data_IF_343972027696
#
_entry.id   IF_343972027696
#
_cell.length_a   1.000
_cell.length_b   1.000
_cell.length_c   1.000
_cell.angle_alpha   90.00
_cell.angle_beta   90.00
_cell.angle_gamma   90.00
#
_symmetry.space_group_name_H-M   'P 1'
#
loop_
_entity.id
_entity.type
_entity.pdbx_description
1 polymer ?
#
# COMPACT_ATOMS: atom_id res chain seq x y z
N UNK A 1 -0.66 9.78 -19.09
CA UNK A 1 -1.81 9.18 -18.69
C UNK A 1 -1.35 7.71 -18.12
N UNK A 2 -2.52 6.97 -16.88
CA UNK A 2 -1.50 6.31 -16.02
C UNK A 2 -2.55 4.75 -16.59
N UNK A 3 -1.99 3.77 -16.59
CA UNK A 3 -2.80 2.74 -16.98
C UNK A 3 -2.18 1.06 -15.60
N UNK A 4 -2.82 0.40 -15.51
CA UNK A 4 -2.55 -0.67 -14.89
C UNK A 4 -2.76 -1.84 -15.64
N UNK A 5 -2.16 -3.04 -15.56
CA UNK A 5 -2.55 -4.81 -15.53
C UNK A 5 -1.78 -5.83 -15.17
N UNK A 6 -1.52 -6.34 -16.40
CA UNK A 6 -0.99 -7.72 -15.84
C UNK A 6 0.15 -7.69 -16.93
N UNK A 7 1.40 -7.94 -16.81
CA UNK A 7 3.05 -8.27 -17.99
C UNK A 7 2.93 -9.61 -17.69
N UNK A 8 3.86 -10.32 -18.79
CA UNK A 8 4.55 -11.31 -18.36
C UNK A 8 5.70 -11.31 -18.26
N UNK A 9 5.72 -12.11 -16.81
CA UNK A 9 7.45 -12.14 -16.42
C UNK A 9 7.75 -13.85 -16.23
N UNK A 10 8.33 -14.28 -17.50
CA UNK A 10 8.44 -15.83 -17.37
C UNK A 10 7.33 -16.68 -17.74
N UNK A 11 6.46 -17.68 -17.28
CA UNK A 11 5.27 -17.75 -17.31
C UNK A 11 4.20 -17.66 -16.19
N UNK A 12 4.82 -16.80 -15.26
CA UNK A 12 3.68 -16.13 -15.06
C UNK A 12 3.26 -15.00 -15.21
N UNK A 13 2.61 -14.18 -14.51
CA UNK A 13 2.17 -12.91 -14.60
C UNK A 13 2.74 -12.17 -13.23
N UNK A 14 2.86 -10.77 -13.59
CA UNK A 14 3.01 -9.72 -12.53
C UNK A 14 2.23 -8.23 -12.92
N UNK A 15 1.33 -7.47 -11.96
CA UNK A 15 1.15 -6.49 -11.97
C UNK A 15 1.90 -5.41 -12.46
N UNK A 16 1.43 -4.74 -13.26
CA UNK A 16 1.72 -3.29 -14.43
C UNK A 16 1.69 -2.41 -13.64
N UNK A 17 2.52 -0.86 -14.11
CA UNK A 17 2.38 0.00 -13.93
C UNK A 17 3.00 1.07 -14.75
N UNK A 18 1.95 1.52 -15.97
CA UNK A 18 2.58 2.17 -16.94
C UNK A 18 2.64 4.00 -16.80
N UNK A 19 3.02 4.88 -17.10
CA UNK A 19 3.04 6.54 -17.20
C UNK A 19 3.44 6.35 -19.10
N UNK A 20 2.19 6.98 -19.26
CA UNK A 20 2.22 7.53 -20.72
C UNK A 20 2.73 9.25 -20.54
N UNK A 21 2.89 9.15 -21.91
CA UNK A 21 2.89 10.79 -22.53
C UNK A 21 1.52 11.49 -22.54
N UNK A 22 1.03 12.41 -23.34
CA UNK A 22 0.31 12.92 -23.31
C UNK A 22 0.45 12.25 -25.20
N UNK A 23 0.70 11.92 -25.83
CA UNK A 23 0.42 11.26 -27.37
C UNK A 23 0.53 9.45 -27.42
N UNK A 24 0.22 8.91 -25.99
CA UNK A 24 0.38 7.43 -25.50
C UNK A 24 1.44 6.87 -25.52
N UNK A 25 2.90 7.42 -25.55
CA UNK A 25 4.01 6.82 -25.16
C UNK A 25 4.33 6.26 -24.15
N UNK A 26 5.01 5.59 -23.60
CA UNK A 26 5.46 5.31 -22.75
C UNK A 26 6.24 6.31 -22.14
N UNK A 27 6.66 6.71 -21.02
CA UNK A 27 7.14 7.53 -20.21
C UNK A 27 8.21 6.40 -19.26
N UNK A 28 7.71 5.76 -18.35
CA UNK A 28 7.87 4.41 -18.21
C UNK A 28 6.38 3.64 -17.63
N UNK A 29 7.62 2.04 -17.50
CA UNK A 29 6.90 0.80 -16.84
C UNK A 29 7.26 0.51 -15.55
N UNK A 30 6.70 -0.36 -14.52
CA UNK A 30 6.93 -0.97 -13.19
C UNK A 30 6.41 -2.00 -13.27
N UNK A 31 6.89 -3.23 -13.22
CA UNK A 31 5.91 -3.91 -12.08
C UNK A 31 6.24 -4.79 -10.58
N UNK A 32 4.84 -5.31 -10.67
CA UNK A 32 4.75 -5.72 -8.87
C UNK A 32 4.52 -6.43 -8.59
N UNK A 33 5.01 -7.78 -8.14
CA UNK A 33 4.38 -9.00 -8.18
C UNK A 33 5.62 -10.03 -6.93
N UNK A 34 5.66 -11.27 -7.08
CA UNK A 34 5.84 -11.98 -6.81
C UNK A 34 6.15 -13.08 -7.78
N UNK A 35 6.69 -14.29 -7.84
CA UNK A 35 7.31 -15.40 -8.72
C UNK A 35 5.84 -15.97 -9.39
N UNK A 36 4.84 -15.52 -9.08
CA UNK A 36 3.49 -16.42 -8.95
C UNK A 36 2.18 -15.07 -9.69
N UNK A 37 1.52 -16.04 -10.44
CA UNK A 37 0.43 -15.06 -11.26
C UNK A 37 -0.19 -13.85 -10.07
N UNK A 38 0.16 -12.84 -10.95
CA UNK A 38 0.13 -11.48 -10.07
C UNK A 38 -1.25 -10.65 -11.05
N UNK A 39 -2.47 -9.84 -10.87
CA UNK A 39 -2.43 -8.91 -11.74
C UNK A 39 -3.27 -7.90 -11.45
N UNK A 40 -3.22 -6.11 -12.06
CA UNK A 40 -3.54 -5.24 -11.32
C UNK A 40 -4.81 -4.77 -12.34
N UNK A 41 -6.09 -4.53 -11.51
CA UNK A 41 -7.15 -3.78 -12.09
C UNK A 41 -7.70 -2.77 -11.92
N UNK A 42 -7.29 -2.11 -11.04
CA UNK A 42 -7.55 -0.51 -10.29
C UNK A 42 -6.33 0.44 -10.39
N UNK A 43 -6.28 1.46 -10.61
CA UNK A 43 -5.30 2.27 -10.01
C UNK A 43 -5.93 3.64 -10.15
N UNK A 44 -5.30 4.50 -9.14
CA UNK A 44 -5.94 5.61 -8.38
C UNK A 44 -4.56 6.66 -8.44
N UNK A 45 -4.57 7.63 -8.95
CA UNK A 45 -2.72 9.11 -8.53
C UNK A 45 -3.52 9.43 -6.97
N UNK A 46 -2.81 9.37 -6.32
CA UNK A 46 -2.55 9.93 -4.79
C UNK A 46 -2.63 11.45 -4.75
N UNK A 47 -3.06 11.98 -3.61
CA UNK A 47 -3.13 13.57 -3.53
C UNK A 47 -1.19 13.66 -3.45
N UNK A 48 -0.58 12.72 -2.94
CA UNK A 48 1.33 12.89 -3.11
C UNK A 48 1.48 12.89 -4.21
N UNK A 49 0.84 12.65 -5.48
CA UNK A 49 1.32 12.04 -6.43
C UNK A 49 1.97 11.28 -6.95
N UNK A 50 1.78 9.60 -6.08
CA UNK A 50 1.97 8.92 -6.29
C UNK A 50 0.74 8.02 -6.87
N UNK A 51 1.01 6.18 -6.86
CA UNK A 51 -0.30 5.84 -7.34
C UNK A 51 -0.28 4.86 -5.98
N UNK A 52 -1.50 4.00 -6.04
CA UNK A 52 -2.62 3.46 -5.18
C UNK A 52 -2.99 1.99 -7.07
N UNK A 53 -2.35 1.01 -6.81
CA UNK A 53 -3.14 -0.49 -7.24
C UNK A 53 -4.10 -1.12 -6.50
N UNK A 54 -4.97 -1.83 -7.13
CA UNK A 54 -5.84 -2.52 -6.73
C UNK A 54 -5.64 -3.85 -7.23
N UNK A 55 -5.36 -4.92 -6.85
CA UNK A 55 -5.19 -6.25 -7.70
C UNK A 55 -5.50 -7.44 -7.00
N UNK A 56 -4.81 -8.30 -7.64
CA UNK A 56 -4.73 -9.90 -7.07
C UNK A 56 -3.28 -10.57 -6.78
N UNK A 57 -3.11 -11.49 -5.74
CA UNK A 57 -1.42 -11.78 -5.79
C UNK A 57 -1.92 -13.31 -5.56
N UNK A 58 -1.16 -14.28 -6.16
CA UNK A 58 -1.20 -15.79 -5.93
C UNK A 58 0.19 -15.93 -4.97
N UNK A 59 0.35 -15.55 -4.00
CA UNK A 59 1.62 -15.61 -3.52
C UNK A 59 1.99 -16.26 -2.21
N UNK A 60 0.80 -17.44 -1.97
CA UNK A 60 1.04 -18.05 -1.33
C UNK A 60 0.32 -19.76 -1.36
N UNK A 61 0.04 -19.86 -3.13
CA UNK A 61 -0.13 -20.71 -3.50
C UNK A 61 -1.45 -21.14 -3.71
N UNK A 62 -2.70 -20.98 -2.44
CA UNK A 62 -3.70 -21.21 -1.97
C UNK A 62 -4.75 -20.08 -2.44
N UNK A 63 -4.93 -20.02 -4.00
CA UNK A 63 -5.44 -19.01 -4.62
C UNK A 63 -5.12 -17.23 -4.50
N UNK A 64 -5.89 -16.33 -5.01
CA UNK A 64 -5.99 -15.46 -5.24
C UNK A 64 -6.32 -14.50 -4.18
N UNK A 65 -5.42 -14.12 -3.24
CA UNK A 65 -5.45 -12.62 -2.30
C UNK A 65 -5.53 -11.27 -2.89
N UNK A 66 -6.06 -10.97 -2.22
CA UNK A 66 -6.28 -9.22 -2.93
C UNK A 66 -4.83 -8.40 -2.28
N UNK A 67 -4.26 -7.86 -3.54
CA UNK A 67 -3.05 -7.03 -3.56
C UNK A 67 -2.85 -5.90 -3.55
N UNK A 68 -2.75 -4.98 -3.01
CA UNK A 68 -2.36 -3.65 -2.84
C UNK A 68 -1.32 -3.30 -2.88
N UNK A 69 -0.64 -2.35 -4.06
CA UNK A 69 0.76 -1.43 -4.02
C UNK A 69 0.01 0.21 -4.26
N UNK A 70 1.01 0.99 -2.79
CA UNK A 70 1.42 2.05 -2.96
C UNK A 70 2.83 2.24 -3.79
N UNK A 71 3.42 3.23 -4.90
CA UNK A 71 4.22 4.10 -4.97
C UNK A 71 4.21 5.52 -4.55
N UNK A 72 5.26 5.47 -4.36
CA UNK A 72 5.63 6.90 -5.27
C UNK A 72 5.40 7.67 -6.57
N UNK A 73 5.56 9.23 -6.69
CA UNK A 73 5.51 9.88 -8.11
C UNK A 73 6.25 9.03 -9.75
N UNK A 74 7.48 8.68 -9.05
CA UNK A 74 8.10 7.61 -10.16
C UNK A 74 7.81 6.16 -9.78
N UNK A 75 6.68 5.72 -9.81
CA UNK A 75 5.94 4.22 -9.23
C UNK A 75 7.17 3.69 -8.53
N UNK A 76 8.00 3.95 -7.86
CA UNK A 76 8.63 3.41 -6.63
C UNK A 76 8.04 2.86 -5.85
N UNK A 77 8.09 1.86 -5.08
CA UNK A 77 6.96 1.25 -3.50
C UNK A 77 8.32 1.35 -2.64
N UNK A 78 8.34 1.77 -1.75
CA UNK A 78 9.62 1.83 -0.54
C UNK A 78 9.87 0.28 -0.52
N UNK A 79 11.09 -0.15 -0.99
CA UNK A 79 11.20 -1.73 -0.55
C UNK A 79 11.71 -1.70 1.05
N UNK A 80 10.65 -2.40 1.11
CA UNK A 80 11.04 -3.10 3.07
C UNK A 80 11.45 -4.21 3.09
N UNK A 81 12.12 -5.06 2.20
CA UNK A 81 12.42 -6.43 2.37
C UNK A 81 13.81 -6.38 1.77
N UNK A 82 14.57 -6.80 2.16
CA UNK A 82 16.04 -7.29 1.65
C UNK A 82 17.63 -6.66 1.99
N UNK A 83 17.50 -5.20 2.19
CA UNK A 83 19.51 -4.86 2.26
C UNK A 83 19.38 -3.23 2.57
N UNK A 84 18.80 -2.69 3.77
CA UNK A 84 19.39 -1.69 4.23
C UNK A 84 19.67 -1.69 5.65
N UNK A 85 21.32 -1.38 5.65
CA UNK A 85 22.18 -1.33 6.97
C UNK A 85 21.94 -0.69 7.93
N UNK A 86 21.30 -1.95 8.79
CA UNK A 86 20.36 -2.36 10.30
C UNK A 86 20.63 -0.82 11.40
N UNK A 87 20.83 -0.05 10.33
CA UNK A 87 20.43 1.03 11.44
C UNK A 87 19.76 2.21 10.65
N UNK A 88 19.18 1.98 9.38
CA UNK A 88 18.41 2.69 8.77
C UNK A 88 17.06 2.11 8.01
N UNK A 89 16.94 0.92 8.33
CA UNK A 89 15.35 0.30 8.05
C UNK A 89 14.45 0.92 8.86
N UNK A 90 13.29 1.38 8.39
CA UNK A 90 12.28 2.22 9.35
C UNK A 90 11.63 0.75 10.02
N UNK A 91 11.50 1.29 11.25
CA UNK A 91 10.34 0.40 12.39
C UNK A 91 9.86 0.03 11.39
N UNK A 92 8.87 -1.21 11.33
CA UNK A 92 7.66 -1.39 11.00
C UNK A 92 6.35 -1.20 11.93
N UNK A 93 5.08 -1.27 11.92
CA UNK A 93 4.25 -1.12 12.28
C UNK A 93 3.27 -2.26 11.75
N UNK A 94 2.23 -2.75 12.80
CA UNK A 94 1.40 -3.84 12.96
C UNK A 94 -0.21 -3.32 13.30
N UNK A 95 -0.81 -3.67 12.69
CA UNK A 95 -2.51 -3.67 13.11
C UNK A 95 -3.21 -4.69 13.62
N UNK A 96 -3.91 -5.22 14.61
CA UNK A 96 -4.14 -6.14 14.69
C UNK A 96 -5.63 -6.15 15.20
N UNK A 97 -6.89 -6.74 14.49
CA UNK A 97 -7.30 -6.80 13.33
C UNK A 97 -7.28 -5.92 12.67
N UNK A 98 -6.32 -6.76 11.08
CA UNK A 98 -6.33 -5.72 10.00
C UNK A 98 -6.48 -6.82 8.66
N UNK A 99 -7.90 -6.49 8.13
CA UNK A 99 -9.41 -5.49 8.37
C UNK A 99 -9.84 -5.91 9.49
N UNK A 100 -10.86 -4.39 10.19
CA UNK A 100 -11.49 -4.63 11.26
C UNK A 100 -12.60 -4.01 11.21
N UNK A 101 -13.59 -3.96 12.23
CA UNK A 101 -14.95 -3.33 12.03
C UNK A 101 -15.31 -2.74 13.18
N UNK A 102 -14.49 -2.73 14.31
CA UNK A 102 -15.30 -1.72 14.92
C UNK A 102 -13.64 -0.92 15.41
N UNK A 103 -12.64 -1.65 16.24
CA UNK A 103 -10.95 -0.66 15.94
C UNK A 103 -9.89 -2.02 15.84
N UNK A 104 -9.06 -1.55 15.37
CA UNK A 104 -7.75 -2.05 15.82
C UNK A 104 -6.76 -1.59 16.27
N UNK A 105 -5.31 -2.44 17.19
CA UNK A 105 -4.67 -2.04 18.18
C UNK A 105 -3.34 -2.13 16.84
N UNK A 106 -2.91 -0.83 17.12
CA UNK A 106 -1.63 -0.48 16.50
C UNK A 106 -0.56 -0.81 17.33
N UNK A 107 0.31 -1.30 16.75
CA UNK A 107 2.00 -2.27 17.74
C UNK A 107 2.93 -1.48 16.84
N UNK A 108 4.42 -1.09 17.82
CA UNK A 108 4.50 -1.05 18.93
C UNK A 108 3.84 0.24 19.40
N UNK A 109 3.41 0.02 20.56
CA UNK A 109 2.98 1.42 22.07
C UNK A 109 4.06 2.30 21.85
N UNK A 110 3.61 2.90 22.05
CA UNK A 110 4.90 4.45 22.33
C UNK A 110 4.45 5.94 21.25
N UNK A 111 5.01 5.22 20.00
CA UNK A 111 4.73 5.97 19.08
C UNK A 111 3.62 7.13 18.54
N UNK A 112 3.88 8.48 18.66
CA UNK A 112 2.57 9.31 18.37
C UNK A 112 1.89 8.76 16.17
N UNK A 113 0.74 8.18 16.14
CA UNK A 113 0.32 7.69 15.36
C UNK A 113 -0.35 9.07 14.35
N UNK A 114 -0.33 8.95 12.84
CA UNK A 114 -1.11 10.07 12.59
C UNK A 114 -2.00 8.94 11.32
N UNK A 115 -3.37 9.14 11.12
CA UNK A 115 -4.02 8.41 10.50
C UNK A 115 -4.47 9.68 9.54
N UNK A 116 -4.18 9.13 8.31
CA UNK A 116 -5.00 9.85 6.92
C UNK A 116 -6.51 8.82 6.07
N UNK A 117 -7.25 9.79 5.85
CA UNK A 117 -8.37 9.26 4.86
C UNK A 117 -7.58 9.41 3.00
N UNK A 118 -7.77 8.25 2.59
CA UNK A 118 -7.29 8.45 0.89
C UNK A 118 -7.19 9.33 0.18
N UNK A 119 -7.65 10.36 1.00
CA UNK A 119 -7.48 12.36 0.32
C UNK A 119 -6.51 12.96 1.23
N UNK A 120 -5.76 12.53 1.72
CA UNK A 120 -4.42 12.53 3.11
C UNK A 120 -4.77 13.65 3.81
N UNK A 121 -6.10 13.83 4.60
CA UNK A 121 -6.96 14.30 5.37
C UNK A 121 -6.09 13.50 6.39
N UNK A 122 -5.63 14.72 7.41
CA UNK A 122 -5.60 13.68 8.88
C UNK A 122 -7.20 13.29 9.22
N UNK A 123 -7.23 12.32 10.01
CA UNK A 123 -8.56 11.83 10.85
C UNK A 123 -8.44 11.00 12.15
N UNK A 124 -7.00 10.73 12.61
CA UNK A 124 -6.91 10.66 13.79
C UNK A 124 -5.33 11.45 14.25
N UNK A 125 -4.93 11.85 15.30
CA UNK A 125 -3.80 11.58 15.92
C UNK A 125 -3.99 11.04 17.77
N UNK A 126 -3.08 10.67 18.17
CA UNK A 126 -2.74 9.76 19.16
C UNK A 126 -1.86 9.17 19.45
N UNK A 127 -1.64 8.68 21.10
CA UNK A 127 -0.61 7.91 21.27
C UNK A 127 -1.42 6.34 21.85
N UNK A 128 -2.37 6.63 21.68
CA UNK A 128 -3.14 5.28 22.00
C UNK A 128 -3.20 4.12 21.07
N UNK A 129 -3.03 2.75 21.02
CA UNK A 129 -2.80 1.84 20.25
C UNK A 129 -4.08 1.50 19.59
N UNK A 130 -5.31 1.35 20.32
CA UNK A 130 -6.47 1.15 19.93
C UNK A 130 -7.19 2.27 18.73
N UNK A 131 -7.24 2.14 17.66
CA UNK A 131 -7.43 3.09 16.73
C UNK A 131 -8.90 2.02 15.90
N UNK A 132 -9.37 3.24 15.14
CA UNK A 132 -10.94 2.88 14.16
C UNK A 132 -11.72 3.26 15.01
N UNK A 133 -12.03 3.69 15.86
CA UNK A 133 -13.59 4.01 16.52
C UNK A 133 -13.94 5.53 16.10
N UNK A 134 -15.19 5.51 15.73
CA UNK A 134 -15.11 6.54 14.90
C UNK A 134 -15.09 6.82 13.14
N UNK A 135 -13.90 5.91 12.96
CA UNK A 135 -13.75 6.07 11.61
C UNK A 135 -15.27 5.23 10.77
N UNK A 136 -15.17 6.11 9.25
CA UNK A 136 -16.22 5.74 8.53
C UNK A 136 -15.46 4.40 8.12
N UNK A 137 -16.02 3.20 6.88
CA UNK A 137 -15.81 2.19 6.50
C UNK A 137 -14.70 2.95 5.03
N UNK A 138 -13.65 2.12 5.13
CA UNK A 138 -12.57 2.85 3.99
C UNK A 138 -11.30 2.24 4.69
N UNK A 139 -10.50 2.74 3.61
CA UNK A 139 -9.04 2.53 3.67
C UNK A 139 -8.45 3.35 3.79
N UNK A 140 -7.19 3.29 5.35
CA UNK A 140 -6.68 4.51 6.01
C UNK A 140 -5.08 4.32 6.06
N UNK A 141 -4.09 5.17 5.52
CA UNK A 141 -2.79 5.35 6.24
C UNK A 141 -2.41 5.93 7.85
N UNK A 142 -1.64 4.71 8.21
CA UNK A 142 -0.67 5.14 9.59
C UNK A 142 0.40 5.51 9.37
N UNK A 143 0.88 6.41 9.81
CA UNK A 143 2.01 7.25 9.59
C UNK A 143 2.52 7.40 11.38
N UNK A 144 3.99 6.88 11.42
CA UNK A 144 4.66 7.21 12.80
C UNK A 144 5.87 7.62 12.35
N UNK A 145 7.15 8.70 13.24
CA UNK A 145 8.09 9.10 13.06
C UNK A 145 9.28 8.05 13.80
N UNK A 146 9.99 7.93 12.71
CA UNK A 146 10.58 6.89 12.49
C UNK A 146 10.70 4.97 11.88
N UNK A 147 8.97 4.75 11.48
CA UNK A 147 8.08 3.83 10.89
C UNK A 147 8.27 4.12 9.93
N UNK A 148 7.90 3.12 9.04
CA UNK A 148 7.30 2.93 7.52
C UNK A 148 5.82 2.97 7.93
N UNK A 149 5.07 3.97 6.91
CA UNK A 149 3.79 4.10 6.79
C UNK A 149 2.97 2.30 6.85
N UNK A 150 1.92 2.24 7.49
CA UNK A 150 1.10 1.00 7.53
C UNK A 150 -0.54 1.65 6.60
N UNK A 151 -0.87 0.50 5.89
CA UNK A 151 -2.26 0.54 5.39
C UNK A 151 -3.09 -0.03 6.20
N UNK A 152 -4.27 0.55 6.55
CA UNK A 152 -5.39 0.00 7.70
C UNK A 152 -6.81 -0.27 7.05
N UNK A 153 -7.40 -1.09 7.05
CA UNK A 153 -8.59 -1.34 6.63
C UNK A 153 -10.10 -1.51 7.25
N UNK A 154 -10.73 -0.48 7.33
CA UNK A 154 -12.21 -0.71 8.14
C UNK A 154 -13.59 -1.35 7.74
N UNK A 155 -13.93 -2.11 7.99
CA UNK A 155 -15.24 -2.87 6.92
C UNK A 155 -16.47 -2.07 7.89
N UNK A 156 -17.54 -2.22 7.10
CA UNK A 156 -18.96 -1.77 7.12
C UNK A 156 -19.47 -2.38 8.90
#
# INVERSE_FOLDING_TARGET
YILTGASRAGEDFQVVLYRLDSAGNTVWSRDYGGPLDDGGFSVVETADGGFIIAGKSARNGDGDDAYLVKTDPEGIVEVEEGLLPSRLSPRRLIAIPNPFWGSCLLSPEGPLFRIYDLGGKLVYKGYGPQVGEGLKPGVYFVKASGYAPLMITKLR
#
